data_IF_234693673368
#
_entry.id   IF_234693673368
#
_cell.length_a   1.000
_cell.length_b   1.000
_cell.length_c   1.000
_cell.angle_alpha   90.00
_cell.angle_beta   90.00
_cell.angle_gamma   90.00
#
_symmetry.space_group_name_H-M   'P 1'
#
loop_
_entity.id
_entity.type
_entity.pdbx_description
1 polymer ?
#
# COMPACT_ATOMS: atom_id res chain seq x y z
N UNK A 1 -29.62 19.39 -18.60
CA UNK A 1 -28.36 19.22 -17.40
C UNK A 1 -27.76 18.06 -16.90
N UNK A 2 -26.91 17.26 -16.87
CA UNK A 2 -26.60 16.14 -16.51
C UNK A 2 -26.06 16.53 -15.10
N UNK A 3 -26.77 15.71 -14.38
CA UNK A 3 -25.84 15.47 -12.83
C UNK A 3 -24.97 14.19 -12.86
N UNK A 4 -23.72 14.62 -12.83
CA UNK A 4 -22.92 13.08 -12.81
C UNK A 4 -23.35 12.72 -10.80
N UNK A 5 -24.15 11.52 -11.19
CA UNK A 5 -24.31 10.91 -9.56
C UNK A 5 -22.87 10.58 -8.81
N UNK A 6 -23.38 9.58 -8.02
CA UNK A 6 -22.27 9.68 -7.13
C UNK A 6 -21.10 9.25 -7.66
N UNK A 7 -19.97 9.42 -7.51
CA UNK A 7 -19.12 8.71 -8.45
C UNK A 7 -19.13 7.25 -8.79
N UNK A 8 -19.47 6.55 -9.85
CA UNK A 8 -19.42 5.43 -10.05
C UNK A 8 -18.11 4.59 -9.85
N UNK A 9 -16.99 5.26 -9.90
CA UNK A 9 -16.05 4.55 -9.45
C UNK A 9 -15.80 4.28 -7.62
N UNK A 10 -16.10 3.43 -7.32
CA UNK A 10 -15.85 2.97 -6.26
C UNK A 10 -14.05 3.08 -5.20
N UNK A 11 -13.38 3.46 -6.02
CA UNK A 11 -11.72 3.46 -5.70
C UNK A 11 -11.10 4.20 -6.50
N UNK A 12 -10.07 5.30 -6.15
CA UNK A 12 -9.46 5.33 -6.54
C UNK A 12 -8.12 5.06 -6.76
N UNK A 13 -7.51 4.91 -7.71
CA UNK A 13 -6.10 4.41 -7.42
C UNK A 13 -4.96 4.97 -7.80
N UNK A 14 -4.29 5.34 -6.92
CA UNK A 14 -3.12 6.22 -6.31
C UNK A 14 -2.03 5.55 -6.14
N UNK A 15 -1.20 5.86 -7.14
CA UNK A 15 0.62 5.54 -7.02
C UNK A 15 0.85 6.16 -5.70
N UNK A 16 1.91 5.83 -5.06
CA UNK A 16 2.80 5.91 -3.98
C UNK A 16 3.93 5.36 -3.98
N UNK A 17 5.00 6.30 -3.12
CA UNK A 17 6.40 5.45 -2.82
C UNK A 17 6.61 6.10 -1.33
N UNK A 18 7.32 5.22 -0.75
CA UNK A 18 7.61 5.19 0.76
C UNK A 18 9.01 5.17 1.15
N UNK A 19 10.08 6.27 1.18
CA UNK A 19 11.65 6.16 1.16
C UNK A 19 12.07 6.78 2.49
N UNK A 20 11.11 7.00 3.49
CA UNK A 20 11.63 7.03 4.69
C UNK A 20 12.01 6.43 5.99
N UNK A 21 12.11 4.56 5.48
CA UNK A 21 12.77 3.75 6.35
C UNK A 21 14.00 3.26 5.94
N UNK A 22 15.21 3.69 6.22
CA UNK A 22 15.94 3.64 6.19
C UNK A 22 16.35 2.24 5.45
N UNK A 23 17.08 1.98 4.48
CA UNK A 23 17.77 1.04 3.85
C UNK A 23 16.76 0.36 3.10
N UNK A 24 15.30 0.99 2.70
CA UNK A 24 14.28 0.43 1.87
C UNK A 24 13.51 1.65 1.50
N UNK A 25 12.90 1.09 0.03
CA UNK A 25 12.11 1.94 -0.58
C UNK A 25 11.17 1.18 -1.33
N UNK A 26 9.94 1.93 -1.06
CA UNK A 26 8.11 1.02 -1.09
C UNK A 26 7.87 1.82 -2.13
N UNK A 27 7.14 1.31 -3.60
CA UNK A 27 6.01 1.47 -4.50
C UNK A 27 5.46 0.80 -4.50
N UNK A 28 4.30 1.16 -4.65
CA UNK A 28 3.25 0.85 -5.14
C UNK A 28 2.07 0.83 -5.33
N UNK A 29 0.67 1.18 -4.80
CA UNK A 29 -0.33 1.35 -5.72
C UNK A 29 -1.60 1.22 -5.12
N UNK A 30 -2.26 2.54 -4.25
CA UNK A 30 -3.17 2.04 -3.41
C UNK A 30 -4.69 2.61 -3.84
N UNK A 31 -5.70 1.55 -3.35
CA UNK A 31 -6.97 2.17 -3.61
C UNK A 31 -7.82 2.54 -2.24
N UNK A 32 -8.05 3.91 -2.98
CA UNK A 32 -9.25 4.30 -1.20
C UNK A 32 -10.56 4.60 -2.06
N UNK A 33 -11.77 4.26 -1.14
CA UNK A 33 -13.03 4.95 -1.54
C UNK A 33 -13.06 6.09 -1.49
N UNK A 34 -14.38 6.43 -1.44
CA UNK A 34 -15.04 7.83 -1.82
C UNK A 34 -14.76 8.97 -0.58
N UNK A 35 -14.89 8.07 0.32
CA UNK A 35 -14.10 8.49 1.89
C UNK A 35 -12.99 8.57 2.62
N UNK A 36 -12.07 8.60 1.59
CA UNK A 36 -10.78 8.69 1.35
C UNK A 36 -10.33 7.54 2.41
N UNK A 37 -11.04 6.58 2.78
CA UNK A 37 -10.62 5.22 3.59
C UNK A 37 -9.89 4.11 2.16
N UNK A 38 -8.34 3.69 2.94
CA UNK A 38 -8.00 2.80 2.40
C UNK A 38 -8.67 0.76 2.33
N UNK A 39 -8.70 0.99 0.87
CA UNK A 39 -9.65 -0.48 0.93
C UNK A 39 -8.50 -1.82 0.00
N UNK A 40 -7.25 -1.51 -0.44
CA UNK A 40 -6.86 -2.43 -0.87
C UNK A 40 -5.13 -1.48 -1.64
N UNK A 41 -4.50 -2.29 -1.57
CA UNK A 41 -2.95 -1.77 -1.83
C UNK A 41 -2.26 -2.96 -2.74
N UNK A 42 -0.96 -2.45 -2.88
CA UNK A 42 0.20 -3.73 -3.48
C UNK A 42 1.66 -2.83 -3.41
N UNK A 43 2.59 -3.58 -2.99
CA UNK A 43 3.37 -2.80 -3.45
C UNK A 43 4.88 -3.73 -3.09
N UNK A 44 6.01 -3.21 -3.94
CA UNK A 44 7.05 -3.76 -3.98
C UNK A 44 7.58 -3.12 -2.92
N UNK A 45 8.43 -4.11 -2.13
CA UNK A 45 10.25 -3.56 -1.09
C UNK A 45 11.07 -4.16 -1.58
N UNK A 46 11.63 -2.66 -2.03
CA UNK A 46 13.45 -2.67 -2.24
C UNK A 46 14.26 -2.09 -1.63
N UNK A 47 15.23 -2.46 -1.79
CA UNK A 47 16.48 -1.80 -1.10
C UNK A 47 16.92 -0.96 -1.97
N UNK A 48 17.58 0.25 -0.51
CA UNK A 48 18.35 1.28 -1.36
C UNK A 48 19.19 1.07 -2.70
N UNK A 49 19.48 -0.32 -2.87
CA UNK A 49 20.44 -0.38 -3.82
C UNK A 49 19.86 -1.14 -4.85
N UNK A 50 18.23 -1.05 -4.93
CA UNK A 50 17.77 -1.50 -6.12
C UNK A 50 17.24 -2.88 -6.14
N UNK A 51 17.92 -4.03 -5.19
CA UNK A 51 17.51 -5.07 -5.20
C UNK A 51 16.12 -5.26 -4.27
N UNK A 52 15.15 -6.26 -5.42
CA UNK A 52 14.04 -6.73 -4.82
C UNK A 52 13.98 -7.65 -3.74
N UNK A 53 13.66 -7.04 -2.34
CA UNK A 53 13.33 -7.99 -1.06
C UNK A 53 11.73 -8.29 -1.19
N UNK A 54 10.72 -8.06 -1.52
CA UNK A 54 9.33 -8.47 -0.80
C UNK A 54 8.22 -7.64 -1.81
N UNK A 55 7.19 -8.28 -2.04
CA UNK A 55 6.00 -7.74 -2.47
C UNK A 55 5.12 -8.04 -1.62
N UNK A 56 4.26 -6.73 -1.48
CA UNK A 56 3.11 -7.76 -0.49
C UNK A 56 1.68 -6.99 -1.18
N UNK A 57 0.40 -7.73 -0.67
CA UNK A 57 -0.65 -6.88 -0.92
C UNK A 57 -1.75 -6.34 0.33
N UNK A 58 -2.11 -5.85 0.11
CA UNK A 58 -3.38 -5.04 1.33
C UNK A 58 -5.19 -5.44 1.07
N UNK A 59 -5.45 -6.23 1.57
CA UNK A 59 -6.92 -6.47 1.29
C UNK A 59 -7.73 -6.30 2.11
N UNK A 60 -9.16 -5.44 1.79
CA UNK A 60 -9.82 -5.68 2.48
C UNK A 60 -9.84 -4.91 3.96
N UNK A 61 -9.47 -3.90 3.52
CA UNK A 61 -8.89 -2.88 5.38
C UNK A 61 -9.87 -2.69 5.67
N UNK A 62 -11.37 -2.19 5.17
CA UNK A 62 -12.30 -1.85 6.40
C UNK A 62 -12.56 -2.62 7.40
N UNK A 63 -12.56 -3.61 7.24
CA UNK A 63 -12.99 -4.52 8.68
C UNK A 63 -11.79 -4.73 9.33
N UNK A 64 -10.85 -5.70 8.75
CA UNK A 64 -9.42 -5.97 9.83
C UNK A 64 -8.33 -5.17 8.73
N UNK A 65 -6.97 -5.11 8.97
CA UNK A 65 -6.13 -5.00 8.42
C UNK A 65 -5.43 -6.55 8.11
N UNK A 66 -5.13 -6.29 6.64
CA UNK A 66 -4.68 -7.62 6.03
C UNK A 66 -3.04 -7.70 4.95
N UNK A 67 -2.51 -8.03 5.45
CA UNK A 67 -1.38 -7.69 4.90
C UNK A 67 -0.75 -9.35 4.37
N UNK A 68 -0.84 -9.59 2.74
CA UNK A 68 0.17 -10.91 2.46
C UNK A 68 0.85 -10.73 1.56
N UNK A 69 2.13 -11.29 2.37
CA UNK A 69 4.07 -11.43 1.56
C UNK A 69 3.66 -12.07 0.15
N UNK A 70 3.68 -11.18 -0.28
CA UNK A 70 3.87 -12.68 -2.06
C UNK A 70 5.25 -12.99 -2.37
N UNK A 71 6.35 -12.33 -3.26
CA UNK A 71 7.63 -13.07 -2.96
C UNK A 71 8.18 -12.37 -2.15
N UNK A 72 9.39 -13.06 -1.35
CA UNK A 72 9.74 -12.12 -0.30
C UNK A 72 11.13 -13.19 -0.07
N UNK A 73 12.61 -12.25 0.13
CA UNK A 73 13.42 -13.57 0.51
C UNK A 73 13.74 -13.89 1.54
N UNK A 74 13.85 -15.39 2.01
CA UNK A 74 13.55 -15.72 3.25
C UNK A 74 14.29 -15.41 4.61
N UNK A 75 15.29 -14.66 4.06
CA UNK A 75 16.28 -13.89 5.44
C UNK A 75 15.49 -12.81 5.74
N UNK A 76 14.40 -11.95 4.82
CA UNK A 76 14.62 -10.31 5.04
C UNK A 76 12.77 -10.57 5.30
N UNK A 77 12.55 -11.93 5.93
CA UNK A 77 10.52 -12.04 6.35
C UNK A 77 10.75 -11.25 7.09
N UNK A 78 10.84 -11.03 8.11
CA UNK A 78 10.61 -10.13 9.32
C UNK A 78 10.63 -8.29 8.94
N UNK A 79 11.69 -8.14 8.50
CA UNK A 79 11.89 -6.68 7.97
C UNK A 79 10.70 -6.43 7.18
N UNK A 80 10.65 -7.20 5.92
CA UNK A 80 9.68 -7.10 5.25
C UNK A 80 8.21 -6.59 6.11
N UNK A 81 7.72 -7.56 6.73
CA UNK A 81 6.77 -7.72 7.60
C UNK A 81 6.80 -6.43 8.08
N UNK A 82 7.87 -5.97 8.59
CA UNK A 82 7.31 -4.37 9.68
C UNK A 82 7.58 -3.28 8.32
N UNK A 83 8.11 -3.55 7.14
CA UNK A 83 8.24 -2.11 6.41
C UNK A 83 6.88 -2.01 5.71
N UNK A 84 6.09 -3.36 5.39
CA UNK A 84 4.49 -3.39 5.05
C UNK A 84 3.55 -2.67 5.95
N UNK A 85 4.05 -3.00 7.27
CA UNK A 85 2.70 -2.55 8.28
C UNK A 85 3.17 -1.01 8.39
N UNK A 86 4.42 -0.85 8.25
CA UNK A 86 4.47 0.59 8.47
C UNK A 86 4.14 1.57 7.25
N UNK A 87 3.94 0.60 6.22
CA UNK A 87 3.42 1.21 4.63
C UNK A 87 2.07 1.26 4.86
N UNK A 88 1.07 0.24 5.44
CA UNK A 88 -0.12 0.44 5.53
C UNK A 88 -0.62 1.44 6.46
N UNK A 89 0.39 1.42 7.72
CA UNK A 89 -0.22 2.63 8.37
C UNK A 89 -0.22 4.07 7.62
N UNK A 90 0.72 4.22 7.31
CA UNK A 90 0.76 5.53 6.46
C UNK A 90 -0.53 5.67 5.08
N UNK A 91 -0.58 4.95 4.26
CA UNK A 91 -1.69 4.74 3.43
C UNK A 91 -2.73 4.29 4.18
N UNK A 92 -2.53 4.23 5.33
CA UNK A 92 -4.24 4.65 5.94
C UNK A 92 -4.87 5.62 6.36
N UNK A 93 -3.69 6.36 6.67
CA UNK A 93 -4.38 8.15 6.59
C UNK A 93 -5.10 8.57 6.09
N UNK A 94 -4.81 7.95 4.29
CA UNK A 94 -5.51 8.82 3.49
C UNK A 94 -4.73 9.54 2.53
N UNK A 95 -5.04 9.60 1.34
CA UNK A 95 -4.21 10.13 0.15
C UNK A 95 -4.56 11.58 0.11
N UNK A 96 -5.22 12.21 0.84
CA UNK A 96 -5.18 13.41 0.68
C UNK A 96 -3.92 14.29 2.62
N UNK A 97 -3.43 13.53 3.01
CA UNK A 97 -2.46 13.66 4.08
C UNK A 97 -1.23 14.24 3.74
#
# INVERSE_FOLDING_TARGET
>A
MVTFGEIERKDIKIPFKKDDIEGYIVTGVANYDKDNKLTHGRGDIRSTEGARIASFTVNDVRNESRISLGSCLADKMNEAVGVAEATLADLALGYNV
#
